data_IF_157448314200
#
_entry.id   IF_157448314200
#
_cell.length_a   1.000
_cell.length_b   1.000
_cell.length_c   1.000
_cell.angle_alpha   90.00
_cell.angle_beta   90.00
_cell.angle_gamma   90.00
#
_symmetry.space_group_name_H-M   'P 1'
#
loop_
_entity.id
_entity.type
_entity.pdbx_description
1 polymer ?
#
# COMPACT_ATOMS: atom_id res chain seq x y z
N UNK A 1 40.17 -46.52 -12.76
CA UNK A 1 38.49 -47.05 -12.81
C UNK A 1 37.68 -46.65 -11.25
N UNK A 2 37.80 -45.54 -11.42
CA UNK A 2 36.96 -44.78 -9.83
C UNK A 2 35.91 -44.21 -10.57
N UNK A 3 35.06 -44.28 -11.33
CA UNK A 3 34.05 -43.32 -10.89
C UNK A 3 32.81 -43.30 -10.21
N UNK A 4 33.34 -42.52 -9.02
CA UNK A 4 32.48 -42.46 -7.53
C UNK A 4 30.94 -41.72 -8.28
N UNK A 5 29.86 -43.31 -8.65
CA UNK A 5 28.51 -42.68 -8.72
C UNK A 5 27.95 -41.50 -7.60
N UNK A 6 28.05 -40.10 -8.32
CA UNK A 6 27.19 -39.29 -7.51
C UNK A 6 26.15 -39.92 -7.89
N UNK A 7 25.55 -40.49 -6.45
CA UNK A 7 24.06 -40.95 -6.44
C UNK A 7 23.45 -39.59 -7.12
N UNK A 8 22.63 -39.27 -7.97
CA UNK A 8 21.40 -38.37 -8.45
C UNK A 8 20.25 -38.29 -7.52
N UNK A 9 20.55 -39.13 -6.22
CA UNK A 9 19.38 -39.03 -5.21
C UNK A 9 18.68 -37.76 -5.54
N UNK A 10 17.82 -37.84 -5.79
CA UNK A 10 16.73 -36.33 -6.13
C UNK A 10 16.69 -35.89 -4.48
N UNK A 11 17.35 -34.37 -4.14
CA UNK A 11 17.24 -34.32 -3.23
C UNK A 11 16.48 -33.20 -2.63
N UNK A 12 15.52 -34.13 -2.34
CA UNK A 12 14.18 -33.39 -1.72
C UNK A 12 14.23 -32.77 -0.88
N UNK A 13 14.99 -31.35 -1.29
CA UNK A 13 14.86 -30.12 0.03
C UNK A 13 13.13 -30.23 0.81
N UNK A 14 12.79 -30.38 2.23
CA UNK A 14 11.40 -29.67 2.39
C UNK A 14 11.30 -28.17 2.29
N UNK A 15 10.00 -28.16 2.09
CA UNK A 15 9.91 -26.35 2.10
C UNK A 15 9.99 -25.68 3.22
N UNK A 16 10.66 -24.70 3.36
CA UNK A 16 11.51 -23.96 5.09
C UNK A 16 10.41 -23.59 5.96
N UNK A 17 9.30 -23.23 5.04
CA UNK A 17 7.96 -23.29 6.16
C UNK A 17 8.21 -23.60 7.60
N UNK A 18 7.47 -25.03 7.78
CA UNK A 18 7.02 -25.93 8.71
C UNK A 18 8.37 -26.33 9.60
N UNK A 19 9.05 -26.24 8.57
CA UNK A 19 10.78 -27.45 9.37
C UNK A 19 11.97 -26.48 8.82
N UNK A 20 11.73 -25.35 9.01
CA UNK A 20 13.10 -24.54 8.79
C UNK A 20 14.41 -24.97 8.98
N UNK A 21 14.65 -25.80 10.53
CA UNK A 21 15.69 -26.30 10.81
C UNK A 21 16.01 -28.07 10.09
N UNK A 22 15.19 -28.49 9.57
CA UNK A 22 15.60 -29.70 8.94
C UNK A 22 16.77 -29.17 7.30
N UNK A 23 15.62 -28.18 6.85
CA UNK A 23 15.73 -27.47 5.79
C UNK A 23 17.73 -26.90 5.56
N UNK A 24 17.73 -26.00 6.74
CA UNK A 24 19.14 -25.79 6.84
C UNK A 24 20.12 -26.86 7.08
N UNK A 25 19.83 -27.75 7.88
CA UNK A 25 20.35 -28.75 7.91
C UNK A 25 20.89 -30.11 6.63
N UNK A 26 19.93 -30.07 5.43
CA UNK A 26 20.05 -30.49 4.45
C UNK A 26 20.89 -29.70 3.55
N UNK A 27 20.44 -28.09 3.50
CA UNK A 27 21.37 -27.50 2.71
C UNK A 27 23.01 -27.56 3.51
N UNK A 28 22.65 -27.91 4.47
CA UNK A 28 24.35 -27.76 5.09
C UNK A 28 25.48 -29.14 4.76
N UNK A 29 24.76 -30.17 4.18
CA UNK A 29 25.23 -31.34 3.53
C UNK A 29 25.43 -31.25 1.81
N UNK A 30 24.88 -30.17 1.10
CA UNK A 30 25.67 -29.96 -0.19
C UNK A 30 26.72 -29.54 -0.44
N UNK A 31 27.27 -30.44 -1.52
CA UNK A 31 29.09 -29.66 -0.81
C UNK A 31 28.69 -28.91 -2.03
N UNK A 32 29.97 -27.93 -1.60
CA UNK A 32 30.19 -26.65 -2.58
C UNK A 32 30.77 -27.27 -3.70
N UNK A 33 30.40 -26.41 -4.75
CA UNK A 33 31.41 -26.32 -6.31
C UNK A 33 32.43 -25.62 -6.31
N UNK A 34 33.63 -26.70 -7.01
CA UNK A 34 35.04 -26.13 -7.37
C UNK A 34 34.80 -24.87 -8.55
N UNK A 35 35.39 -24.07 -8.92
CA UNK A 35 35.39 -23.00 -9.73
C UNK A 35 35.63 -23.70 -11.16
N UNK A 36 35.90 -24.61 -11.11
CA UNK A 36 35.56 -25.48 -12.56
C UNK A 36 34.79 -26.21 -13.06
N UNK A 37 34.01 -26.58 -11.78
CA UNK A 37 32.52 -27.16 -11.89
C UNK A 37 31.81 -26.05 -12.22
N UNK A 38 31.97 -25.00 -11.16
CA UNK A 38 30.78 -23.91 -11.23
C UNK A 38 31.11 -23.17 -12.83
N UNK A 39 32.10 -23.34 -13.47
CA UNK A 39 32.35 -22.74 -15.03
C UNK A 39 31.56 -23.73 -15.81
N UNK A 40 31.97 -25.39 -15.56
CA UNK A 40 31.48 -26.12 -16.23
C UNK A 40 29.92 -26.22 -16.74
N UNK A 41 29.23 -26.18 -15.26
CA UNK A 41 28.05 -26.26 -15.17
C UNK A 41 27.32 -24.83 -15.70
N UNK A 42 27.96 -23.73 -15.85
CA UNK A 42 27.75 -22.74 -16.57
C UNK A 42 27.57 -22.74 -18.01
N UNK A 43 28.40 -23.22 -18.35
CA UNK A 43 28.43 -23.38 -19.69
C UNK A 43 27.67 -23.96 -20.72
N UNK A 44 27.04 -24.97 -19.56
CA UNK A 44 26.13 -26.47 -19.82
C UNK A 44 24.87 -25.59 -20.38
N UNK A 45 24.52 -24.68 -19.01
CA UNK A 45 23.29 -23.83 -19.33
C UNK A 45 23.48 -22.94 -20.00
N UNK A 46 24.39 -21.84 -20.45
CA UNK A 46 24.43 -21.23 -21.30
C UNK A 46 23.96 -21.44 -22.96
N UNK A 47 24.98 -22.27 -22.93
CA UNK A 47 24.93 -22.92 -24.29
C UNK A 47 23.60 -24.12 -24.85
N UNK A 48 23.32 -24.77 -23.69
CA UNK A 48 22.31 -26.03 -23.89
C UNK A 48 20.79 -25.80 -23.31
N UNK A 49 21.29 -24.75 -22.34
CA UNK A 49 19.74 -24.49 -21.49
C UNK A 49 19.19 -25.77 -20.45
N UNK A 50 20.55 -26.41 -20.08
CA UNK A 50 20.25 -27.73 -19.66
C UNK A 50 20.02 -27.66 -17.86
N UNK A 51 18.42 -27.62 -17.09
CA UNK A 51 18.26 -27.02 -16.01
C UNK A 51 18.49 -28.27 -15.08
N UNK A 52 19.31 -29.07 -15.28
CA UNK A 52 20.30 -30.04 -14.43
C UNK A 52 21.10 -29.34 -13.64
N UNK A 53 22.12 -28.64 -14.73
CA UNK A 53 22.78 -27.92 -14.56
C UNK A 53 22.77 -26.50 -13.57
N UNK A 54 21.54 -25.81 -14.14
CA UNK A 54 21.09 -24.41 -13.28
C UNK A 54 20.64 -25.24 -11.95
N UNK A 55 20.04 -26.77 -11.81
CA UNK A 55 19.64 -26.70 -11.02
C UNK A 55 20.65 -27.51 -9.37
N UNK A 56 22.17 -27.93 -10.13
CA UNK A 56 22.95 -28.04 -8.90
C UNK A 56 23.65 -26.75 -8.79
N UNK A 57 23.93 -25.52 -9.83
CA UNK A 57 24.25 -24.05 -9.65
C UNK A 57 23.35 -23.69 -8.33
N UNK A 58 22.79 -23.53 -8.05
CA UNK A 58 21.57 -23.20 -7.66
C UNK A 58 21.48 -23.88 -6.01
N UNK A 59 21.48 -24.95 -6.29
CA UNK A 59 21.41 -26.11 -4.59
C UNK A 59 22.61 -26.02 -3.78
N UNK A 60 24.12 -25.72 -4.60
CA UNK A 60 25.32 -25.60 -3.84
C UNK A 60 25.32 -23.84 -3.47
N UNK A 61 24.61 -23.09 -3.64
CA UNK A 61 24.82 -21.96 -3.09
C UNK A 61 23.84 -20.96 -2.36
N UNK A 62 22.91 -22.04 -2.23
CA UNK A 62 21.56 -21.58 -1.25
C UNK A 62 22.19 -21.46 0.26
N UNK A 63 23.25 -21.79 0.59
CA UNK A 63 23.91 -22.00 1.86
C UNK A 63 24.21 -19.90 1.99
N UNK A 64 24.73 -19.82 0.93
CA UNK A 64 25.13 -18.79 0.76
C UNK A 64 23.85 -17.43 1.27
N UNK A 65 22.37 -17.89 0.42
CA UNK A 65 21.26 -17.00 0.30
C UNK A 65 21.04 -17.23 1.75
N UNK A 66 20.98 -18.10 2.75
CA UNK A 66 20.74 -17.86 3.83
C UNK A 66 21.57 -17.23 4.69
N UNK A 67 22.80 -17.18 4.11
CA UNK A 67 23.91 -15.95 5.03
C UNK A 67 23.23 -14.65 4.80
N UNK A 68 22.83 -14.34 3.78
CA UNK A 68 22.03 -13.35 3.25
C UNK A 68 21.11 -12.57 3.76
N UNK A 69 19.82 -13.54 3.36
CA UNK A 69 18.98 -13.44 4.23
C UNK A 69 18.64 -13.31 5.96
N UNK A 70 19.90 -14.08 6.80
CA UNK A 70 20.16 -13.68 8.17
C UNK A 70 20.14 -11.95 8.48
N UNK A 71 20.70 -11.50 7.61
CA UNK A 71 21.26 -10.04 7.26
C UNK A 71 19.77 -9.33 7.71
N UNK A 72 18.85 -9.44 7.64
CA UNK A 72 17.21 -9.26 7.35
C UNK A 72 16.23 -9.67 8.50
N UNK A 73 16.67 -10.40 9.30
CA UNK A 73 15.89 -10.81 10.38
C UNK A 73 15.21 -9.87 11.25
N UNK A 74 15.74 -8.85 11.14
CA UNK A 74 15.75 -7.82 11.82
C UNK A 74 14.45 -6.83 11.29
N UNK A 75 13.84 -6.84 10.50
CA UNK A 75 12.64 -6.50 9.91
C UNK A 75 11.27 -6.95 10.55
N UNK A 76 11.43 -8.12 11.16
CA UNK A 76 10.18 -9.16 12.11
C UNK A 76 9.50 -9.42 11.05
N UNK A 77 10.02 -9.94 10.00
CA UNK A 77 10.04 -11.02 8.66
C UNK A 77 10.17 -12.53 8.82
N UNK A 78 9.30 -13.54 8.74
CA UNK A 78 10.19 -15.01 8.59
C UNK A 78 11.08 -14.85 7.88
N UNK A 79 11.86 -15.85 8.68
CA UNK A 79 13.64 -16.11 7.99
C UNK A 79 13.02 -17.31 6.82
N UNK A 80 12.23 -17.89 6.80
CA UNK A 80 12.17 -18.93 5.56
C UNK A 80 11.38 -17.97 4.25
N UNK A 81 10.39 -17.22 4.40
CA UNK A 81 10.49 -16.17 3.03
C UNK A 81 11.52 -15.30 2.66
N UNK A 82 12.39 -15.01 3.82
CA UNK A 82 13.54 -14.26 3.27
C UNK A 82 14.22 -14.98 2.60
N UNK A 83 14.66 -16.34 2.81
CA UNK A 83 14.93 -17.06 1.89
C UNK A 83 14.56 -17.69 1.19
N UNK A 84 13.61 -17.88 0.49
CA UNK A 84 12.80 -18.23 -0.39
C UNK A 84 12.84 -17.24 -1.29
N UNK A 85 12.53 -15.92 -0.98
CA UNK A 85 13.08 -14.68 -1.71
C UNK A 85 14.23 -14.22 -2.41
N UNK A 86 15.53 -14.61 -1.09
CA UNK A 86 16.30 -14.50 -1.82
C UNK A 86 17.10 -15.85 -2.86
N UNK A 87 16.44 -17.32 -2.69
CA UNK A 87 16.37 -18.27 -3.59
C UNK A 87 15.87 -18.07 -4.75
N UNK A 88 14.71 -16.98 -5.12
CA UNK A 88 14.17 -16.42 -6.49
C UNK A 88 15.04 -16.00 -7.11
N UNK A 89 16.18 -14.54 -6.37
CA UNK A 89 16.95 -13.76 -6.34
C UNK A 89 18.23 -14.64 -6.69
N UNK A 90 18.98 -15.56 -6.41
CA UNK A 90 19.87 -16.29 -6.96
C UNK A 90 19.39 -17.06 -8.18
N UNK A 91 18.23 -17.31 -8.43
CA UNK A 91 17.61 -18.33 -9.62
C UNK A 91 17.90 -17.23 -11.07
N UNK A 92 17.19 -15.74 -10.03
CA UNK A 92 17.42 -15.12 -11.58
C UNK A 92 19.25 -14.58 -11.73
N UNK A 93 20.03 -14.70 -11.11
CA UNK A 93 21.40 -14.56 -11.08
C UNK A 93 21.91 -15.57 -12.30
N UNK A 94 21.36 -16.65 -11.61
CA UNK A 94 21.90 -18.02 -12.42
C UNK A 94 21.69 -17.81 -13.95
N UNK A 95 20.31 -17.82 -14.46
CA UNK A 95 20.38 -17.04 -15.30
C UNK A 95 20.69 -16.04 -16.33
N UNK A 96 21.32 -15.18 -15.73
CA UNK A 96 21.88 -13.92 -16.10
C UNK A 96 23.55 -14.20 -16.16
N UNK A 97 24.02 -15.58 -15.71
CA UNK A 97 25.34 -15.44 -15.39
C UNK A 97 26.18 -15.65 -16.53
N UNK A 98 27.33 -14.95 -16.88
CA UNK A 98 28.37 -15.08 -17.87
C UNK A 98 29.46 -16.14 -17.26
N UNK A 99 29.55 -17.33 -17.42
CA UNK A 99 30.91 -17.94 -17.42
C UNK A 99 32.43 -17.23 -17.81
N UNK A 100 32.15 -16.37 -18.76
CA UNK A 100 32.97 -15.86 -19.62
C UNK A 100 33.93 -14.98 -18.84
N UNK A 101 33.38 -14.27 -17.96
CA UNK A 101 33.59 -12.85 -17.39
C UNK A 101 34.41 -13.53 -16.38
N UNK A 102 34.98 -14.57 -15.76
CA UNK A 102 35.93 -15.29 -14.92
C UNK A 102 35.89 -14.83 -13.34
N UNK A 103 34.53 -13.99 -13.46
CA UNK A 103 34.35 -14.15 -11.93
C UNK A 103 33.21 -15.18 -11.21
N UNK A 104 33.35 -15.31 -9.57
CA UNK A 104 32.67 -16.73 -9.38
C UNK A 104 30.99 -15.82 -9.22
N UNK A 105 30.34 -16.90 -9.04
CA UNK A 105 28.56 -16.80 -9.32
C UNK A 105 28.19 -16.03 -8.05
N UNK A 106 29.12 -16.39 -6.92
CA UNK A 106 28.33 -15.47 -6.08
C UNK A 106 28.56 -14.68 -5.35
N UNK A 107 30.29 -13.94 -6.45
CA UNK A 107 30.00 -12.71 -6.57
C UNK A 107 29.01 -11.61 -7.67
N UNK A 108 28.65 -12.44 -8.43
CA UNK A 108 27.60 -12.08 -9.18
C UNK A 108 26.40 -11.95 -8.79
N UNK A 109 26.25 -13.20 -8.02
CA UNK A 109 24.47 -13.45 -7.28
C UNK A 109 24.34 -12.43 -5.69
N UNK A 110 25.03 -11.92 -5.36
CA UNK A 110 24.96 -11.32 -4.29
C UNK A 110 24.24 -9.99 -4.41
N UNK A 111 24.04 -9.32 -5.51
CA UNK A 111 23.58 -8.30 -6.15
C UNK A 111 21.78 -8.89 -6.21
N UNK A 112 21.86 -9.63 -7.01
CA UNK A 112 20.19 -10.22 -7.06
C UNK A 112 19.43 -10.70 -6.02
N UNK A 113 20.39 -11.58 -4.93
CA UNK A 113 19.57 -11.88 -3.73
C UNK A 113 19.22 -10.56 -2.63
N UNK A 114 20.88 -9.70 -2.50
CA UNK A 114 19.92 -8.43 -2.08
C UNK A 114 18.76 -7.79 -2.84
N UNK A 115 18.70 -7.53 -3.87
CA UNK A 115 17.32 -6.77 -4.95
C UNK A 115 16.06 -7.33 -4.55
N UNK A 116 16.09 -9.11 -4.34
CA UNK A 116 14.88 -9.18 -4.38
C UNK A 116 14.41 -9.59 -3.08
N UNK A 117 15.26 -9.69 -2.19
CA UNK A 117 15.23 -9.60 -0.56
C UNK A 117 14.71 -8.26 -0.03
N UNK A 118 15.21 -6.88 -0.63
CA UNK A 118 14.63 -5.77 -0.28
C UNK A 118 13.19 -5.82 -0.75
N UNK A 119 13.10 -5.97 -2.01
CA UNK A 119 11.62 -5.61 -2.69
C UNK A 119 10.38 -6.34 -2.01
N UNK A 120 11.10 -7.92 -1.04
CA UNK A 120 10.09 -8.18 -0.16
C UNK A 120 9.83 -7.47 0.88
N UNK A 121 11.19 -7.66 1.35
CA UNK A 121 10.99 -6.40 2.73
C UNK A 121 10.13 -5.01 2.40
N UNK A 122 10.38 -4.38 1.85
CA UNK A 122 9.41 -3.27 1.38
C UNK A 122 8.21 -3.38 1.27
N UNK A 123 7.55 -4.34 0.60
CA UNK A 123 6.30 -5.11 0.32
C UNK A 123 5.64 -5.66 1.36
N UNK A 124 5.99 -6.04 2.27
CA UNK A 124 5.70 -6.82 3.51
C UNK A 124 5.92 -6.69 4.74
N UNK A 125 6.69 -5.42 5.20
CA UNK A 125 6.86 -5.07 5.92
C UNK A 125 5.85 -4.12 7.00
N UNK A 126 4.88 -3.97 6.85
CA UNK A 126 3.86 -3.43 7.24
C UNK A 126 2.29 -3.29 5.74
N UNK A 127 1.36 -3.35 6.43
CA UNK A 127 -0.01 -3.12 5.90
C UNK A 127 0.20 -1.89 4.97
N UNK A 128 0.79 -0.34 5.53
CA UNK A 128 0.73 0.51 5.11
C UNK A 128 2.10 0.81 4.39
N UNK A 129 1.89 1.06 3.19
CA UNK A 129 3.53 0.93 2.21
C UNK A 129 4.31 2.50 2.64
N UNK A 130 4.84 2.14 3.11
CA UNK A 130 5.79 3.20 3.64
C UNK A 130 7.02 4.06 2.63
N UNK A 131 7.69 3.25 1.72
CA UNK A 131 8.59 3.50 0.96
C UNK A 131 8.39 3.62 -0.63
N UNK A 132 7.64 4.39 -0.78
CA UNK A 132 7.29 4.36 -2.37
C UNK A 132 8.73 5.14 -3.66
N UNK A 133 8.77 5.78 -2.66
CA UNK A 133 10.11 6.78 -3.71
C UNK A 133 11.36 6.44 -3.34
N UNK A 134 12.28 6.71 -4.04
CA UNK A 134 13.55 6.36 -4.40
C UNK A 134 14.51 6.74 -3.34
N UNK A 135 14.41 7.72 -2.52
CA UNK A 135 15.22 8.54 -1.49
C UNK A 135 14.28 7.81 0.19
N UNK A 136 12.81 7.28 0.13
CA UNK A 136 12.23 6.50 0.98
C UNK A 136 13.17 5.34 1.39
N UNK A 137 12.99 4.69 0.31
CA UNK A 137 13.86 3.48 0.14
C UNK A 137 15.39 3.10 0.78
N UNK A 138 16.15 4.47 0.46
CA UNK A 138 17.25 4.52 0.61
C UNK A 138 17.23 4.48 2.29
N UNK A 139 16.21 5.39 2.60
CA UNK A 139 16.23 6.16 4.12
C UNK A 139 15.80 4.57 5.07
N UNK A 140 14.67 3.71 4.36
CA UNK A 140 13.84 2.66 5.09
C UNK A 140 15.67 1.81 5.31
N UNK A 141 16.50 1.12 4.71
CA UNK A 141 17.49 0.11 4.87
C UNK A 141 18.69 0.95 5.38
N UNK A 142 19.04 2.32 5.61
CA UNK A 142 19.91 2.84 5.85
C UNK A 142 19.95 3.76 7.52
N UNK A 143 18.61 4.21 7.54
CA UNK A 143 18.29 4.93 8.93
C UNK A 143 18.22 4.58 9.83
N UNK A 144 18.50 3.22 10.23
CA UNK A 144 18.00 1.88 11.51
C UNK A 144 20.06 1.77 11.76
N UNK A 145 20.64 2.51 10.85
CA UNK A 145 22.51 2.12 11.24
C UNK A 145 22.67 3.20 11.10
N UNK A 146 22.29 4.49 10.49
CA UNK A 146 22.73 5.62 10.61
C UNK A 146 22.58 6.25 12.21
N UNK A 147 21.35 5.52 12.56
CA UNK A 147 21.60 6.29 14.15
C UNK A 147 22.15 5.63 15.33
N UNK A 148 22.97 6.52 15.77
CA UNK A 148 23.53 6.26 16.61
C UNK A 148 23.13 5.95 18.22
N UNK A 149 21.82 6.77 18.23
CA UNK A 149 21.09 5.89 19.81
C UNK A 149 19.87 5.86 19.85
N UNK A 150 19.43 4.70 20.41
CA UNK A 150 17.65 4.58 20.50
C UNK A 150 17.30 5.77 21.35
N UNK A 151 16.33 6.44 20.09
CA UNK A 151 15.16 7.96 20.69
C UNK A 151 15.27 8.64 19.42
N UNK A 152 14.56 9.34 19.26
CA UNK A 152 13.95 10.32 18.54
C UNK A 152 14.94 10.89 17.52
N UNK A 153 15.32 10.80 16.90
CA UNK A 153 17.07 11.96 16.34
C UNK A 153 16.69 13.40 17.03
N UNK A 154 17.72 13.75 16.99
CA UNK A 154 17.91 15.39 16.84
C UNK A 154 18.32 16.11 15.48
N UNK A 155 18.08 17.23 15.89
CA UNK A 155 17.67 18.50 14.46
C UNK A 155 19.29 18.14 13.73
N UNK A 156 20.30 18.46 14.70
CA UNK A 156 21.76 18.24 13.52
C UNK A 156 22.02 16.15 13.12
N UNK A 157 21.42 15.26 13.80
CA UNK A 157 21.62 13.92 13.73
C UNK A 157 20.45 13.90 11.91
N UNK A 158 18.90 14.61 12.55
CA UNK A 158 18.76 14.29 10.47
C UNK A 158 19.43 15.28 9.84
N UNK A 159 20.46 16.84 9.96
CA UNK A 159 20.42 17.34 8.85
C UNK A 159 21.57 16.42 8.74
N UNK A 160 22.32 15.76 9.26
CA UNK A 160 23.44 14.64 8.96
C UNK A 160 23.17 13.47 8.31
N UNK A 161 22.18 12.52 8.36
CA UNK A 161 21.38 11.68 7.99
C UNK A 161 20.99 11.93 6.23
N UNK A 162 20.62 13.70 6.05
CA UNK A 162 19.55 14.09 4.89
C UNK A 162 21.04 14.34 4.29
N UNK A 163 22.09 14.75 4.63
CA UNK A 163 23.38 15.22 3.92
C UNK A 163 23.62 13.76 2.92
N UNK A 164 24.16 12.92 3.91
CA UNK A 164 24.86 11.98 3.73
C UNK A 164 24.36 11.09 2.49
N UNK A 165 22.67 11.03 3.08
CA UNK A 165 21.65 10.28 2.26
C UNK A 165 21.16 10.96 0.73
N UNK A 166 21.94 12.21 0.68
CA UNK A 166 20.98 12.95 -0.22
C UNK A 166 19.76 13.24 -0.27
N UNK A 167 19.10 13.27 0.80
CA UNK A 167 17.17 13.61 1.12
C UNK A 167 17.14 14.71 1.90
N UNK A 168 15.73 15.38 1.81
CA UNK A 168 15.53 16.46 2.56
C UNK A 168 15.63 16.23 4.16
N UNK A 169 16.05 17.11 5.04
CA UNK A 169 15.32 16.89 6.59
C UNK A 169 14.06 16.57 6.96
N UNK A 170 12.89 16.83 6.15
CA UNK A 170 11.62 16.70 5.87
C UNK A 170 11.06 15.25 5.82
N UNK A 171 11.47 14.72 4.58
CA UNK A 171 11.85 13.07 4.76
C UNK A 171 12.57 12.73 5.35
N UNK A 172 13.70 12.84 6.01
CA UNK A 172 13.85 12.02 7.20
C UNK A 172 13.19 11.65 8.44
N UNK A 173 12.72 13.28 8.97
CA UNK A 173 11.73 13.32 10.03
C UNK A 173 10.14 12.61 9.94
N UNK A 174 9.81 12.46 8.70
CA UNK A 174 8.85 11.90 7.93
C UNK A 174 8.82 9.92 8.42
N UNK A 175 9.98 9.72 7.42
CA UNK A 175 10.63 8.17 7.51
C UNK A 175 10.80 7.96 9.20
N UNK A 176 11.15 9.18 9.54
CA UNK A 176 11.45 8.67 11.55
C UNK A 176 10.40 7.91 11.98
N UNK A 177 9.50 8.71 11.86
CA UNK A 177 7.61 8.84 12.58
C UNK A 177 7.55 7.47 11.97
N UNK A 178 7.68 6.72 10.47
CA UNK A 178 6.64 5.92 9.95
C UNK A 178 7.67 4.61 10.39
N UNK A 179 8.60 4.49 10.98
CA UNK A 179 9.55 3.51 10.81
C UNK A 179 9.57 3.63 12.55
N UNK A 180 9.15 4.44 13.46
CA UNK A 180 9.02 4.41 15.26
C UNK A 180 7.45 3.75 14.88
N UNK A 181 6.80 4.17 14.35
CA UNK A 181 5.43 3.50 14.92
C UNK A 181 4.97 1.79 14.66
N UNK A 182 3.87 1.21 15.29
CA UNK A 182 3.53 -0.32 15.22
C UNK A 182 2.24 -0.08 14.74
N UNK A 183 2.30 -0.99 13.85
CA UNK A 183 0.02 -1.34 13.61
C UNK A 183 -0.22 -1.94 14.33
N UNK A 184 -1.19 -1.57 14.91
CA UNK A 184 -2.25 -2.20 15.89
C UNK A 184 -3.45 -3.00 15.22
N UNK A 185 -3.47 -4.08 15.96
CA UNK A 185 -4.19 -4.33 15.80
C UNK A 185 -6.00 -3.97 16.40
N UNK A 186 -7.08 -3.47 15.69
CA UNK A 186 -8.56 -3.05 15.60
C UNK A 186 -9.10 -3.73 17.07
N UNK A 187 -9.03 -4.61 17.08
CA UNK A 187 -9.47 -5.61 18.30
C UNK A 187 -8.81 -6.54 18.40
N UNK A 188 -7.31 -6.92 19.18
CA UNK A 188 -6.76 -7.34 19.71
C UNK A 188 -7.46 -8.56 20.61
N UNK A 189 -7.39 -9.50 20.66
CA UNK A 189 -7.65 -10.73 21.57
C UNK A 189 -7.10 -10.43 23.35
N UNK A 190 -8.29 -10.30 24.25
CA UNK A 190 -7.79 -9.64 25.51
C UNK A 190 -6.55 -10.80 26.02
N UNK A 191 -5.43 -10.60 26.20
CA UNK A 191 -4.54 -11.77 27.01
C UNK A 191 -4.61 -11.46 28.32
N UNK A 192 -4.79 -12.74 29.36
CA UNK A 192 -5.17 -13.06 30.38
C UNK A 192 -4.50 -12.04 31.61
N UNK A 193 -3.94 -10.79 31.20
CA UNK A 193 -3.96 -9.43 32.21
C UNK A 193 -4.97 -8.94 32.38
N UNK A 194 -5.23 -8.52 33.99
CA UNK A 194 -6.34 -7.96 34.69
C UNK A 194 -6.42 -6.24 34.34
N UNK A 195 -5.13 -5.75 33.56
CA UNK A 195 -5.52 -4.52 32.86
C UNK A 195 -6.50 -4.62 31.30
N UNK A 196 -7.64 -4.18 31.93
CA UNK A 196 -8.43 -4.22 30.55
C UNK A 196 -7.46 -2.85 29.27
N UNK A 197 -7.10 -3.40 28.55
CA UNK A 197 -6.81 -2.77 27.10
C UNK A 197 -7.86 -2.67 26.40
N UNK A 198 -8.19 -1.24 26.75
CA UNK A 198 -8.98 -0.79 25.96
C UNK A 198 -8.53 -0.60 24.30
N UNK A 199 -9.85 -1.43 23.72
CA UNK A 199 -8.95 -1.70 22.59
C UNK A 199 -9.65 -0.37 21.65
N UNK A 200 -9.11 -0.15 20.26
CA UNK A 200 -9.36 1.05 19.39
C UNK A 200 -10.83 0.89 18.90
N UNK A 201 -11.42 -0.37 18.81
CA UNK A 201 -12.59 -0.56 18.68
C UNK A 201 -13.61 -0.01 19.83
N UNK A 202 -12.93 0.09 20.93
CA UNK A 202 -14.00 0.66 22.21
C UNK A 202 -13.59 1.97 22.62
N UNK A 203 -12.55 2.73 21.78
CA UNK A 203 -12.39 4.57 22.11
C UNK A 203 -12.75 5.25 20.82
N UNK A 204 -12.66 4.46 19.57
CA UNK A 204 -12.79 4.98 18.20
C UNK A 204 -14.01 5.25 18.16
N UNK A 205 -14.38 6.66 18.04
CA UNK A 205 -15.88 7.81 17.60
C UNK A 205 -16.14 6.83 16.41
N UNK A 206 -17.53 6.40 16.00
CA UNK A 206 -18.05 6.29 15.12
C UNK A 206 -18.35 7.89 14.37
N UNK A 207 -18.19 7.67 12.78
CA UNK A 207 -18.77 8.57 12.13
C UNK A 207 -19.31 9.50 12.86
N UNK A 208 -19.80 11.44 12.41
CA UNK A 208 -20.49 11.86 12.66
C UNK A 208 -22.05 11.52 12.45
N UNK A 209 -22.11 11.57 11.06
CA UNK A 209 -23.60 10.50 10.25
C UNK A 209 -23.70 9.14 11.21
N UNK A 210 -22.56 8.31 11.73
CA UNK A 210 -23.52 7.24 12.30
C UNK A 210 -24.69 7.20 13.37
N UNK A 211 -24.51 8.42 13.66
CA UNK A 211 -25.87 8.28 14.76
C UNK A 211 -27.25 8.28 14.56
N UNK A 212 -27.70 7.05 14.96
CA UNK A 212 -29.43 6.92 14.60
C UNK A 212 -29.99 8.40 14.37
N UNK A 213 -30.22 9.08 15.62
CA UNK A 213 -30.46 10.21 15.86
C UNK A 213 -30.39 11.17 15.11
N UNK A 214 -29.38 11.32 14.62
CA UNK A 214 -28.70 12.49 13.58
C UNK A 214 -29.08 11.95 12.20
N UNK A 215 -29.44 10.76 11.58
CA UNK A 215 -29.83 10.05 10.89
C UNK A 215 -31.10 10.35 10.37
N UNK A 216 -32.11 9.87 11.77
CA UNK A 216 -33.20 10.46 11.43
C UNK A 216 -34.06 11.54 11.10
N UNK A 217 -32.85 12.72 12.25
CA UNK A 217 -33.21 13.90 11.90
C UNK A 217 -32.64 14.81 10.48
N UNK A 218 -32.23 14.49 10.12
CA UNK A 218 -31.86 14.95 8.63
C UNK A 218 -32.80 14.26 7.28
N UNK A 219 -32.96 13.09 7.63
CA UNK A 219 -34.24 12.02 7.05
C UNK A 219 -35.57 12.98 6.98
N UNK A 220 -35.89 13.73 8.62
CA UNK A 220 -37.02 13.73 8.73
C UNK A 220 -37.16 15.44 8.60
N UNK A 221 -36.16 16.04 8.73
CA UNK A 221 -35.44 17.51 7.97
C UNK A 221 -36.05 17.79 6.17
N UNK A 222 -35.27 16.55 5.64
CA UNK A 222 -35.32 16.15 4.08
C UNK A 222 -36.68 16.44 3.71
N UNK A 223 -37.68 15.26 4.64
CA UNK A 223 -38.97 15.21 4.35
C UNK A 223 -39.83 16.46 4.64
N UNK A 224 -39.43 16.78 5.80
CA UNK A 224 -40.46 18.24 5.48
C UNK A 224 -40.30 19.16 4.99
N UNK A 225 -38.78 19.62 4.59
CA UNK A 225 -38.58 21.04 3.61
C UNK A 225 -39.17 20.37 2.20
N UNK A 226 -39.38 19.39 1.90
CA UNK A 226 -39.31 18.81 0.70
C UNK A 226 -40.88 18.86 0.52
N UNK A 227 -41.62 18.75 1.38
CA UNK A 227 -43.07 19.09 1.18
C UNK A 227 -43.95 20.43 1.15
N UNK A 228 -42.75 20.85 2.24
CA UNK A 228 -43.11 22.45 2.09
C UNK A 228 -42.82 23.18 0.95
N UNK A 229 -41.34 22.88 0.02
CA UNK A 229 -41.02 22.62 -0.79
C UNK A 229 -42.41 22.83 -1.92
N UNK A 230 -42.69 21.52 -1.91
CA UNK A 230 -43.90 21.11 -3.02
C UNK A 230 -45.21 22.23 -2.63
N UNK A 231 -45.72 22.17 -1.02
CA UNK A 231 -46.66 23.19 -1.24
C UNK A 231 -46.48 24.75 -1.83
N UNK A 232 -45.46 25.06 -1.10
CA UNK A 232 -45.04 26.67 -1.61
C UNK A 232 -45.36 26.50 -3.00
N UNK A 233 -44.50 25.71 -4.36
CA UNK A 233 -44.73 25.61 -5.35
C UNK A 233 -45.95 25.04 -6.16
N UNK A 234 -46.74 25.18 -5.57
CA UNK A 234 -47.99 24.76 -5.61
C UNK A 234 -49.06 25.97 -5.58
N UNK A 235 -48.28 27.17 -4.47
CA UNK A 235 -49.15 28.18 -4.21
C UNK A 235 -48.50 29.59 -5.49
N UNK A 236 -47.69 29.03 -5.89
CA UNK A 236 -47.18 29.98 -7.29
C UNK A 236 -48.10 29.95 -8.64
N UNK A 237 -48.00 31.01 -9.15
CA UNK A 237 -48.67 30.92 -10.51
C UNK A 237 -47.87 30.18 -11.58
N UNK A 238 -49.28 29.36 -12.50
CA UNK A 238 -48.70 28.05 -13.04
C UNK A 238 -47.13 28.76 -13.94
N UNK A 239 -46.98 29.82 -14.55
CA UNK A 239 -46.39 29.99 -15.35
C UNK A 239 -44.55 30.41 -14.46
N UNK A 240 -44.40 31.07 -13.12
CA UNK A 240 -43.53 31.11 -12.54
C UNK A 240 -43.17 29.76 -11.86
N UNK A 241 -44.05 28.75 -11.70
CA UNK A 241 -43.62 27.23 -11.00
C UNK A 241 -42.58 26.98 -12.25
N UNK A 242 -42.83 26.81 -13.49
CA UNK A 242 -42.92 26.52 -14.87
C UNK A 242 -41.00 26.62 -14.57
N UNK A 243 -41.09 28.37 -14.60
CA UNK A 243 -39.25 28.82 -15.21
C UNK A 243 -38.88 28.30 -13.75
N UNK A 244 -39.37 27.97 -12.46
CA UNK A 244 -38.19 27.69 -11.53
C UNK A 244 -38.08 26.26 -11.08
N UNK A 245 -38.74 24.95 -12.11
CA UNK A 245 -38.77 23.95 -12.12
C UNK A 245 -38.09 23.43 -13.48
N UNK A 246 -37.61 24.23 -14.43
CA UNK A 246 -37.02 24.18 -15.36
C UNK A 246 -36.00 24.66 -15.04
N UNK A 247 -35.43 25.12 -14.57
CA UNK A 247 -33.91 26.15 -13.93
C UNK A 247 -33.46 25.55 -12.66
N UNK A 248 -34.25 25.08 -11.87
CA UNK A 248 -34.08 24.67 -10.65
C UNK A 248 -33.60 23.60 -9.97
N UNK A 249 -34.96 22.45 -10.33
CA UNK A 249 -35.61 21.47 -9.94
C UNK A 249 -34.90 20.24 -10.93
N UNK A 250 -35.02 20.38 -12.46
CA UNK A 250 -34.75 19.48 -13.49
C UNK A 250 -33.32 19.04 -13.59
N UNK A 251 -33.17 18.17 -13.57
CA UNK A 251 -31.83 17.93 -14.78
C UNK A 251 -31.13 18.85 -15.23
N UNK A 252 -31.50 18.70 -16.22
CA UNK A 252 -31.33 19.69 -17.47
C UNK A 252 -31.67 20.95 -17.80
N UNK A 253 -30.80 22.07 -16.95
CA UNK A 253 -31.60 23.29 -16.73
C UNK A 253 -31.92 24.38 -17.58
N UNK A 254 -33.02 24.32 -17.80
CA UNK A 254 -33.53 25.34 -19.21
C UNK A 254 -32.56 26.79 -18.95
N UNK A 255 -31.68 27.85 -19.72
CA UNK A 255 -31.35 29.03 -19.61
C UNK A 255 -32.13 30.15 -19.78
N UNK A 256 -32.48 30.69 -19.74
CA UNK A 256 -32.83 32.58 -19.59
C UNK A 256 -33.40 32.75 -21.25
N UNK A 257 -32.57 32.03 -22.08
CA UNK A 257 -32.97 32.20 -23.30
C UNK A 257 -34.30 31.27 -23.94
N UNK A 258 -33.88 30.20 -23.69
CA UNK A 258 -34.93 29.37 -24.09
C UNK A 258 -36.04 29.30 -23.27
N UNK A 259 -36.23 29.97 -22.33
CA UNK A 259 -37.38 30.35 -21.40
C UNK A 259 -37.76 31.57 -21.90
N UNK A 260 -37.00 32.33 -22.18
CA UNK A 260 -37.61 33.66 -22.67
C UNK A 260 -38.74 32.88 -23.95
N UNK A 261 -37.84 32.27 -25.24
CA UNK A 261 -38.52 32.03 -26.42
C UNK A 261 -39.77 30.87 -26.25
N UNK A 262 -39.59 30.10 -25.03
CA UNK A 262 -40.78 29.66 -24.76
C UNK A 262 -42.08 30.20 -24.71
N UNK A 263 -42.06 31.38 -23.55
CA UNK A 263 -42.97 32.08 -22.67
C UNK A 263 -43.30 33.54 -23.54
N UNK A 264 -42.37 33.39 -25.10
CA UNK A 264 -42.79 34.70 -25.58
C UNK A 264 -42.72 35.93 -25.35
N UNK A 265 -41.38 36.05 -24.18
CA UNK A 265 -41.22 37.39 -23.41
C UNK A 265 -39.18 37.49 -23.43
N UNK A 266 -39.11 38.65 -23.41
CA UNK A 266 -37.53 38.90 -23.02
C UNK A 266 -36.83 37.86 -22.04
N UNK A 267 -35.85 37.73 -22.29
CA UNK A 267 -34.94 36.74 -20.90
C UNK A 267 -34.68 37.77 -19.77
N UNK A 268 -34.45 39.02 -19.51
CA UNK A 268 -34.78 40.09 -18.89
C UNK A 268 -36.39 40.26 -18.13
N UNK A 269 -37.11 39.84 -18.54
CA UNK A 269 -38.62 39.56 -18.18
C UNK A 269 -38.50 38.17 -17.59
N UNK A 270 -37.95 36.80 -17.73
CA UNK A 270 -37.80 35.70 -17.18
C UNK A 270 -37.25 36.12 -16.07
N UNK A 271 -35.91 36.66 -15.55
CA UNK A 271 -35.35 37.04 -14.74
C UNK A 271 -36.00 37.71 -13.52
N UNK A 272 -36.70 38.93 -14.01
CA UNK A 272 -37.34 39.51 -13.23
C UNK A 272 -38.80 38.54 -12.53
N UNK A 273 -39.37 37.53 -13.50
CA UNK A 273 -40.41 36.75 -12.93
C UNK A 273 -39.70 35.75 -11.82
N UNK A 274 -38.38 34.98 -11.90
CA UNK A 274 -37.55 34.22 -11.51
C UNK A 274 -37.33 35.13 -9.86
N UNK A 275 -36.86 36.36 -10.02
CA UNK A 275 -36.60 37.15 -8.38
C UNK A 275 -37.81 37.01 -7.98
N UNK A 276 -38.86 37.36 -8.31
CA UNK A 276 -40.15 37.57 -7.77
C UNK A 276 -40.47 36.33 -7.05
N UNK A 277 -40.75 35.13 -7.93
CA UNK A 277 -40.99 34.17 -7.72
C UNK A 277 -40.47 33.36 -6.30
N UNK A 278 -39.04 33.36 -6.20
CA UNK A 278 -38.04 32.61 -5.63
C UNK A 278 -38.65 33.72 -3.70
N UNK A 279 -38.37 34.87 -4.37
CA UNK A 279 -39.05 35.64 -2.89
C UNK A 279 -40.47 35.91 -2.79
N UNK A 280 -41.23 35.09 -3.27
CA UNK A 280 -42.70 35.11 -3.23
C UNK A 280 -42.39 33.32 -2.04
N UNK A 281 -41.64 32.13 -2.91
CA UNK A 281 -41.22 31.05 -2.44
C UNK A 281 -40.68 30.60 -0.81
N UNK A 282 -39.82 32.44 -0.92
CA UNK A 282 -38.89 32.09 0.76
C UNK A 282 -39.85 32.47 1.57
N UNK A 283 -40.64 33.60 1.62
CA UNK A 283 -41.87 34.07 2.02
C UNK A 283 -43.24 32.82 2.50
N UNK A 284 -43.47 31.70 1.47
CA UNK A 284 -44.40 30.81 1.70
C UNK A 284 -43.66 29.82 2.82
N UNK A 285 -42.27 29.17 2.45
CA UNK A 285 -41.71 28.66 2.99
C UNK A 285 -40.85 28.90 5.03
N UNK A 286 -41.08 30.21 4.77
CA UNK A 286 -41.22 31.12 6.42
C UNK A 286 -42.22 31.12 6.97
N UNK A 287 -43.36 31.18 6.19
CA UNK A 287 -44.70 31.36 6.46
C UNK A 287 -45.59 29.82 7.40
N UNK A 288 -44.96 28.42 6.66
CA UNK A 288 -44.90 26.95 7.29
C UNK A 288 -43.87 26.54 8.19
N UNK A 289 -42.91 27.05 8.32
CA UNK A 289 -41.94 26.85 9.22
C UNK A 289 -42.56 27.69 10.60
N UNK A 290 -43.33 29.03 10.85
CA UNK A 290 -44.09 29.33 11.96
C UNK A 290 -45.36 28.79 12.28
N UNK A 291 -46.15 27.86 11.67
CA UNK A 291 -47.57 27.12 11.64
C UNK A 291 -47.07 25.59 12.34
N UNK A 292 -45.99 24.87 12.04
CA UNK A 292 -45.19 23.74 12.61
C UNK A 292 -44.09 23.92 14.04
#
# INVERSE_FOLDING_TARGET
MSNALVSTSAVTLPAPGDQLDRYLAEINRIPMLSAEREHELAVRLRDRGDLDAARELVLSHLRFVVKIARGYTGYGLPLADLIQEGGIGLMKAVRRFDPDVGVRLVSFAVHWIRAEIHEYVLRNWRIVKVATTKAQRKLFFNLRSAKKRLGWLNREEVESVAEDLGVSPETVLEMESRLSGQDIGFDPVETDDEDRNWTPAAYLAAPTDADPAVTLEHSNWEQTSNSHLQQALEKLDARSRHILQARWLAEDKATLQELADHHGVSAERIRQLEKNAIGRLRKLMDGCRAEA
#
